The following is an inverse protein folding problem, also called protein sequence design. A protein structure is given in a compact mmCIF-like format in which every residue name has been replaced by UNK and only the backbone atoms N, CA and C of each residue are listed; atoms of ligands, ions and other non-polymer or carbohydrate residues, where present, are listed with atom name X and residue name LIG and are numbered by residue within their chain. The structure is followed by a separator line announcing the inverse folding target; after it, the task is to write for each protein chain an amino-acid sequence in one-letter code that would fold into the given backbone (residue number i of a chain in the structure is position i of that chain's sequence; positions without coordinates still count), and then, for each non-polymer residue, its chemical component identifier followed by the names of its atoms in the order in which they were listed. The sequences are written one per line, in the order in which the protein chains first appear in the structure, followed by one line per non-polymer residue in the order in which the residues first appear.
data_IF_095782242386
#
_entry.id   IF_095782242386
#
_cell.length_a   1.000
_cell.length_b   1.000
_cell.length_c   1.000
_cell.angle_alpha   90.00
_cell.angle_beta   90.00
_cell.angle_gamma   90.00
#
_symmetry.space_group_name_H-M   'P 1'
#
loop_
_entity.id
_entity.type
_entity.pdbx_description
1 polymer ?
#
# COMPACT_ATOMS: atom_id res chain seq x y z
N UNK A 1 4.61 -7.74 17.25
CA UNK A 1 3.73 -7.83 17.82
C UNK A 1 2.37 -7.72 17.32
N UNK A 2 1.49 -8.45 17.67
CA UNK A 2 -0.28 -8.47 16.54
C UNK A 2 -1.32 -7.79 17.63
N UNK A 3 -2.02 -6.82 16.75
CA UNK A 3 -3.05 -6.54 17.34
C UNK A 3 -4.26 -6.15 16.67
N UNK A 4 -5.20 -5.92 17.21
CA UNK A 4 -6.37 -5.32 16.45
C UNK A 4 -6.26 -4.15 15.08
N UNK A 5 -5.80 -4.25 14.09
CA UNK A 5 -5.67 -3.82 13.10
C UNK A 5 -6.98 -3.12 11.93
N UNK A 6 -6.54 -1.86 11.62
CA UNK A 6 -7.61 -1.53 10.56
C UNK A 6 -6.37 -1.00 9.36
N UNK A 7 -6.93 -0.88 8.29
CA UNK A 7 -6.05 -0.38 7.10
C UNK A 7 -6.63 1.02 7.00
N UNK A 8 -6.21 1.55 6.06
CA UNK A 8 -6.68 2.85 6.04
C UNK A 8 -5.43 3.50 4.66
N UNK A 9 -6.16 4.69 4.01
CA UNK A 9 -6.09 5.64 3.43
C UNK A 9 -6.15 6.48 2.71
N UNK A 10 -5.80 7.85 2.22
CA UNK A 10 -6.14 8.98 1.29
C UNK A 10 -5.61 9.00 0.26
N UNK A 11 -6.55 9.07 -0.51
CA UNK A 11 -5.98 9.41 -2.45
C UNK A 11 -6.40 10.50 -2.17
N UNK A 12 -5.37 11.70 -2.79
CA UNK A 12 -5.35 12.86 -3.14
C UNK A 12 -4.80 12.55 -4.81
N UNK A 13 -5.38 14.04 -5.47
CA UNK A 13 -4.91 14.14 -6.76
C UNK A 13 -3.32 15.12 -6.71
N UNK A 14 -3.11 15.50 -7.81
CA UNK A 14 -2.04 16.23 -7.97
C UNK A 14 -1.93 17.99 -7.55
N UNK A 15 -2.93 18.79 -7.57
CA UNK A 15 -3.17 19.44 -6.59
C UNK A 15 -3.14 19.84 -5.55
N UNK A 16 -3.37 17.79 -4.25
CA UNK A 16 -3.57 17.87 -3.42
C UNK A 16 -4.83 17.93 -2.71
N UNK A 17 -5.78 17.79 -3.80
CA UNK A 17 -7.69 17.32 -3.27
C UNK A 17 -7.79 16.27 -3.07
N UNK A 18 -8.75 15.84 -2.03
CA UNK A 18 -9.52 14.70 -1.73
C UNK A 18 -9.89 14.28 -2.85
N UNK A 19 -9.90 12.76 -3.25
CA UNK A 19 -10.38 12.06 -4.35
C UNK A 19 -11.19 10.70 -3.70
N UNK A 20 -10.65 10.31 -2.75
CA UNK A 20 -11.60 9.15 -1.55
C UNK A 20 -10.41 8.85 -0.55
N UNK A 21 -11.61 8.50 0.50
CA UNK A 21 -10.36 8.08 1.39
C UNK A 21 -10.96 6.66 1.78
N UNK A 22 -10.49 5.51 2.34
CA UNK A 22 -10.99 4.30 3.00
C UNK A 22 -10.68 3.80 4.00
N UNK A 23 -11.10 3.10 4.56
CA UNK A 23 -10.74 1.95 6.16
C UNK A 23 -11.58 0.82 5.68
N UNK A 24 -10.30 -0.25 6.29
CA UNK A 24 -11.76 -1.63 6.52
C UNK A 24 -10.69 -1.83 7.84
N UNK A 25 -11.49 -2.67 8.41
CA UNK A 25 -10.92 -3.70 9.60
C UNK A 25 -10.69 -4.71 9.24
N UNK A 26 -9.46 -5.09 9.76
CA UNK A 26 -8.62 -6.68 8.94
C UNK A 26 -8.58 -7.69 10.22
N UNK A 27 -9.18 -7.09 11.47
CA UNK A 27 -9.48 -8.11 12.27
C UNK A 27 -7.76 -8.00 13.54
N UNK A 28 -7.26 -9.38 14.08
CA UNK A 28 -5.87 -9.54 14.71
C UNK A 28 -4.70 -9.69 13.21
N UNK A 29 -4.07 -8.61 12.96
CA UNK A 29 -2.95 -8.32 12.33
C UNK A 29 -1.72 -7.78 13.07
N UNK A 30 -0.36 -8.31 12.49
CA UNK A 30 0.80 -7.48 12.26
C UNK A 30 0.73 -6.06 12.24
N UNK A 31 1.66 -5.32 12.31
CA UNK A 31 1.57 -3.83 11.53
C UNK A 31 2.05 -4.14 10.44
N UNK A 32 3.51 -4.92 10.08
CA UNK A 32 3.76 -5.07 8.73
C UNK A 32 3.10 -5.12 7.14
N UNK A 33 2.21 -6.52 7.97
CA UNK A 33 1.04 -7.08 7.49
C UNK A 33 -0.08 -6.06 7.30
N UNK A 34 -0.81 -5.47 8.03
CA UNK A 34 -1.99 -4.24 7.85
C UNK A 34 -1.20 -3.51 7.00
N UNK A 35 -0.15 -2.70 7.14
CA UNK A 35 0.46 -1.90 6.02
C UNK A 35 0.53 -2.23 4.36
N UNK A 36 0.67 -3.16 4.25
CA UNK A 36 1.24 -3.89 3.00
C UNK A 36 -0.59 -4.04 2.42
N UNK A 37 -1.48 -4.77 3.06
CA UNK A 37 -2.81 -4.95 2.49
C UNK A 37 -3.56 -3.26 2.63
N UNK A 38 -2.88 -2.38 3.04
CA UNK A 38 -4.02 -1.01 3.06
C UNK A 38 -2.73 -0.32 1.96
N UNK A 39 -1.86 -1.05 1.44
CA UNK A 39 -1.23 -0.83 0.22
C UNK A 39 -2.05 -0.95 -1.22
N UNK A 40 -2.13 -2.44 -0.93
CA UNK A 40 -2.84 -3.82 -1.88
C UNK A 40 -4.13 -2.96 -2.20
N UNK A 41 -5.35 -2.47 -0.92
CA UNK A 41 -6.17 -1.88 -0.89
C UNK A 41 -6.41 -0.89 -1.77
N UNK A 42 -5.60 0.03 -0.99
CA UNK A 42 -5.36 1.61 -1.99
C UNK A 42 -5.35 1.50 -3.79
N UNK A 43 -4.69 0.50 -3.92
CA UNK A 43 -3.97 0.16 -5.18
C UNK A 43 -5.52 -0.31 -6.27
N UNK A 44 -6.03 -1.02 -5.34
CA UNK A 44 -6.82 -1.81 -6.47
C UNK A 44 -8.45 -0.95 -6.42
N UNK A 45 -8.76 0.33 -5.25
CA UNK A 45 -9.74 1.12 -5.39
C UNK A 45 -8.92 2.13 -6.60
N UNK A 46 -7.94 2.37 -6.30
CA UNK A 46 -7.46 3.51 -7.87
C UNK A 46 -7.59 2.50 -9.04
N UNK A 47 -7.47 1.19 -9.76
CA UNK A 47 -7.75 0.60 -10.82
C UNK A 47 -9.11 0.10 -10.57
N UNK A 48 -9.98 0.32 -10.13
CA UNK A 48 -11.24 0.67 -9.99
C UNK A 48 -11.96 1.57 -10.75
N UNK A 49 -11.36 2.55 -10.19
CA UNK A 49 -11.62 3.90 -10.62
C UNK A 49 -10.75 4.45 -12.21
N UNK A 50 -10.22 3.88 -12.49
CA UNK A 50 -9.27 3.86 -13.73
C UNK A 50 -8.12 4.32 -13.39
N UNK A 51 -7.50 4.88 -12.36
CA UNK A 51 -6.42 4.95 -12.38
C UNK A 51 -5.15 3.86 -12.36
N UNK A 52 -3.83 4.74 -13.13
CA UNK A 52 -3.28 3.53 -13.18
C UNK A 52 -1.35 4.60 -12.73
N UNK A 53 -1.76 5.33 -12.27
CA UNK A 53 -0.56 5.90 -11.88
C UNK A 53 -0.26 6.60 -10.42
N UNK A 54 0.07 6.48 -9.64
CA UNK A 54 0.25 6.78 -8.07
C UNK A 54 1.65 6.79 -7.50
N UNK A 55 1.73 7.94 -6.67
CA UNK A 55 2.66 7.57 -5.29
C UNK A 55 2.57 7.44 -4.06
N UNK A 56 2.67 6.25 -3.56
CA UNK A 56 2.17 5.73 -2.49
C UNK A 56 3.02 5.94 -1.34
N UNK A 57 2.92 6.85 -0.30
CA UNK A 57 3.45 7.07 0.64
C UNK A 57 3.04 6.61 2.31
N UNK A 58 3.88 6.16 3.01
CA UNK A 58 3.82 4.84 4.35
C UNK A 58 4.98 5.63 4.50
N UNK A 59 4.10 5.48 6.36
CA UNK A 59 5.67 5.45 7.20
C UNK A 59 6.32 4.50 7.78
N UNK A 60 6.11 3.01 7.00
CA UNK A 60 6.68 1.90 7.36
C UNK A 60 7.72 1.39 6.08
N UNK A 61 9.47 1.84 6.48
CA UNK A 61 10.71 1.72 5.86
C UNK A 61 10.91 0.37 5.49
N UNK A 62 10.43 -0.61 6.09
CA UNK A 62 9.92 -1.97 5.86
C UNK A 62 9.66 -2.72 4.72
N UNK A 63 8.07 -1.82 4.49
CA UNK A 63 7.25 -1.86 3.12
C UNK A 63 7.89 -1.37 2.13
N UNK A 64 8.60 -0.51 2.34
CA UNK A 64 9.41 0.46 1.28
C UNK A 64 9.98 -0.17 0.48
N UNK A 65 11.15 -1.04 1.26
CA UNK A 65 12.67 -1.55 0.77
C UNK A 65 11.98 -2.95 0.31
N UNK A 66 10.94 -3.60 1.05
CA UNK A 66 10.62 -4.80 0.18
C UNK A 66 9.62 -4.34 -1.16
N UNK A 67 8.77 -3.58 -0.91
CA UNK A 67 8.40 -3.55 -2.50
C UNK A 67 8.67 -3.15 -3.51
N UNK A 68 9.90 -2.43 -3.26
CA UNK A 68 10.42 -2.00 -4.35
C UNK A 68 11.91 -3.06 -4.29
N UNK A 69 12.01 -3.74 -3.68
CA UNK A 69 12.87 -4.74 -3.75
C UNK A 69 11.76 -5.89 -4.79
N UNK A 70 12.15 -5.77 -6.06
CA UNK A 70 10.71 -6.51 -6.66
C UNK A 70 11.38 -7.64 -7.24
N UNK A 71 12.99 -8.13 -6.82
CA UNK A 71 13.66 -9.49 -7.23
C UNK A 71 13.17 -10.59 -6.25
N UNK A 72 12.57 -10.24 -5.28
CA UNK A 72 11.74 -10.75 -4.28
C UNK A 72 10.62 -11.47 -4.22
N UNK A 73 10.83 -12.26 -5.73
CA UNK A 73 9.44 -13.12 -6.07
C UNK A 73 9.34 -14.26 -4.84
N UNK A 74 10.79 -14.72 -4.05
CA UNK A 74 10.20 -15.52 -3.51
C UNK A 74 9.82 -15.18 -1.57
N UNK A 75 9.43 -14.05 -1.25
CA UNK A 75 8.86 -13.73 -0.03
C UNK A 75 7.46 -14.93 -0.10
N UNK A 76 7.65 -15.89 1.34
CA UNK A 76 6.90 -16.62 1.19
C UNK A 76 5.48 -16.70 1.81
N UNK A 77 4.96 -14.64 1.48
CA UNK A 77 4.22 -14.36 2.02
C UNK A 77 3.39 -13.91 0.68
N UNK A 78 1.97 -14.49 0.61
CA UNK A 78 1.71 -14.52 -0.59
C UNK A 78 0.69 -12.82 -0.76
N UNK A 79 0.74 -12.62 0.21
CA UNK A 79 0.21 -11.23 -0.16
C UNK A 79 1.05 -9.94 -0.46
N UNK A 80 2.15 -10.58 -0.55
CA UNK A 80 4.03 -9.38 -1.01
C UNK A 80 4.02 -9.73 -2.18
N UNK A 81 3.70 -11.08 -2.32
CA UNK A 81 3.92 -11.84 -3.95
C UNK A 81 2.76 -10.86 -4.86
N UNK A 82 1.47 -10.96 -4.39
CA UNK A 82 0.08 -10.08 -4.89
C UNK A 82 0.51 -9.06 -5.56
N UNK A 83 0.74 -8.28 -4.16
CA UNK A 83 1.21 -6.30 -4.03
C UNK A 83 2.06 -6.30 -5.43
N UNK A 84 2.91 -6.92 -4.86
CA UNK A 84 4.42 -6.81 -6.25
C UNK A 84 3.66 -6.81 -7.53
N UNK A 85 3.29 -7.83 -8.22
CA UNK A 85 2.61 -8.11 -9.17
C UNK A 85 1.59 -7.50 -9.90
N UNK A 86 1.10 -7.18 -8.82
CA UNK A 86 -0.24 -5.78 -9.24
C UNK A 86 0.90 -4.38 -9.44
N UNK A 87 1.76 -4.11 -8.70
CA UNK A 87 2.78 -2.89 -8.97
C UNK A 87 3.44 -3.02 -10.39
N UNK A 88 3.81 -4.34 -10.96
CA UNK A 88 4.46 -4.55 -12.26
C UNK A 88 3.62 -4.18 -13.09
N UNK A 89 2.56 -5.39 -12.97
CA UNK A 89 1.55 -5.26 -14.06
C UNK A 89 0.48 -4.16 -14.64
N UNK A 90 -0.18 -3.94 -13.66
CA UNK A 90 -1.61 -3.50 -13.22
C UNK A 90 -1.32 -1.65 -13.78
N UNK A 91 0.36 -1.36 -13.82
CA UNK A 91 -0.24 0.43 -13.63
C UNK A 91 1.25 0.86 -12.98
N UNK A 92 1.87 2.23 -13.05
CA UNK A 92 3.22 2.61 -12.41
C UNK A 92 3.02 3.42 -11.26
N UNK A 93 3.27 2.07 -10.41
CA UNK A 93 3.33 2.30 -8.75
C UNK A 93 4.72 3.15 -8.28
N UNK A 94 4.89 4.06 -7.39
CA UNK A 94 6.13 4.24 -6.99
C UNK A 94 5.45 4.43 -5.43
N UNK A 95 6.62 3.58 -4.18
CA UNK A 95 6.58 3.57 -3.23
C UNK A 95 7.68 4.49 -2.43
N UNK A 96 7.02 5.50 -1.22
CA UNK A 96 8.26 6.06 -0.91
C UNK A 96 7.56 6.03 0.76
N UNK A 97 8.80 6.09 1.38
CA UNK A 97 9.15 6.84 3.07
C UNK A 97 8.52 8.21 3.47
N UNK A 98 7.41 8.17 4.16
CA UNK A 98 7.65 9.30 4.46
C UNK A 98 7.66 9.17 6.43
N UNK A 99 8.08 10.39 7.09
CA UNK A 99 8.04 10.19 9.13
C UNK A 99 6.57 10.02 9.30
N UNK A 100 6.04 9.48 10.05
CA UNK A 100 4.70 8.86 10.96
C UNK A 100 3.92 10.76 11.13
N UNK A 101 4.80 11.78 11.11
CA UNK A 101 3.75 13.09 11.43
C UNK A 101 3.08 13.59 9.92
N UNK A 102 3.83 12.81 9.21
CA UNK A 102 3.61 13.51 7.50
C UNK A 102 2.80 12.22 6.70
N UNK A 103 2.20 11.06 7.60
CA UNK A 103 0.91 10.34 7.03
C UNK A 103 0.14 10.63 7.37
#
# INVERSE_FOLDING_TARGET
DSGYAAIGGVVLDHDGNWIVGFTRFLGVCPSFEAEVWSILGGILILLNKGYRRAIILTDNLEVVQILNDLDLEDSGITMLRRTQRIMRLEGMWKIKHIPRNRN
#
